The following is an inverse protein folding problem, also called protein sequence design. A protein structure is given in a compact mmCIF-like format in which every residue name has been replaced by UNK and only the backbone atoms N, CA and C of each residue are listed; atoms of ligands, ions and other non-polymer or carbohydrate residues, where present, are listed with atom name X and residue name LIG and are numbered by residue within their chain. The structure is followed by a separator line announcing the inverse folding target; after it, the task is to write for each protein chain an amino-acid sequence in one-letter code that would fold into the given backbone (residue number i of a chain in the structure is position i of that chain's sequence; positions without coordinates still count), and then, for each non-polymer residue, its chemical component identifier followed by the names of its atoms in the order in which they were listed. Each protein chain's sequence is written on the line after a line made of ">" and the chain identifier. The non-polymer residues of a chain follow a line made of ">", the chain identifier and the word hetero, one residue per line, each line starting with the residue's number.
data_IF_989948861730
#
_entry.id   IF_989948861730
#
_cell.length_a   1.000
_cell.length_b   1.000
_cell.length_c   1.000
_cell.angle_alpha   90.00
_cell.angle_beta   90.00
_cell.angle_gamma   90.00
#
_symmetry.space_group_name_H-M   'P 1'
#
loop_
_entity.id
_entity.type
_entity.pdbx_description
1 polymer ?
#
# COMPACT_ATOMS: atom_id res chain seq x y z
N UNK A 1 -54.16 7.01 -26.97
CA UNK A 1 -54.92 6.31 -25.81
C UNK A 1 -54.82 5.27 -24.94
N UNK A 2 -54.04 5.14 -23.57
CA UNK A 2 -53.91 4.56 -22.35
C UNK A 2 -52.74 5.18 -21.57
N UNK A 3 -53.08 5.87 -20.58
CA UNK A 3 -52.31 6.31 -19.45
C UNK A 3 -52.85 5.15 -18.48
N UNK A 4 -51.11 4.39 -18.47
CA UNK A 4 -51.12 3.80 -16.98
C UNK A 4 -49.93 4.07 -15.87
N UNK A 5 -50.82 5.03 -14.90
CA UNK A 5 -50.25 5.32 -13.49
C UNK A 5 -49.68 3.95 -12.87
N UNK A 6 -48.38 4.11 -12.55
CA UNK A 6 -47.88 3.21 -11.42
C UNK A 6 -47.90 3.95 -10.10
N UNK A 7 -48.35 3.43 -9.03
CA UNK A 7 -48.02 4.14 -7.56
C UNK A 7 -46.40 3.79 -6.82
N UNK A 8 -46.52 4.77 -6.23
CA UNK A 8 -45.07 4.66 -5.67
C UNK A 8 -45.30 4.40 -4.10
N UNK A 9 -45.06 3.21 -3.50
CA UNK A 9 -45.24 2.76 -2.43
C UNK A 9 -43.95 2.96 -1.53
N UNK A 10 -43.78 3.79 -0.75
CA UNK A 10 -43.13 4.02 0.35
C UNK A 10 -43.24 2.93 1.39
N UNK A 11 -42.20 2.07 1.78
CA UNK A 11 -42.05 1.37 2.81
C UNK A 11 -40.98 2.04 3.93
N UNK A 12 -41.80 2.46 4.81
CA UNK A 12 -40.77 3.38 5.73
C UNK A 12 -40.45 1.63 6.94
N UNK A 13 -39.40 1.69 6.84
CA UNK A 13 -38.80 0.78 7.91
C UNK A 13 -38.33 1.45 9.11
N UNK A 14 -38.87 2.01 10.30
CA UNK A 14 -37.95 2.50 11.50
C UNK A 14 -37.65 1.42 12.01
N UNK A 15 -36.15 1.95 12.41
CA UNK A 15 -35.32 0.92 13.26
C UNK A 15 -35.22 2.18 14.56
N UNK A 16 -35.89 1.08 15.53
CA UNK A 16 -35.34 2.34 17.13
C UNK A 16 -33.63 1.82 17.09
N UNK A 17 -33.09 2.68 17.49
CA UNK A 17 -32.06 2.43 18.40
C UNK A 17 -32.08 2.44 19.89
N UNK A 18 -31.96 1.74 20.51
CA UNK A 18 -32.18 2.18 21.85
C UNK A 18 -30.41 2.35 22.43
N UNK A 19 -30.16 3.85 22.30
CA UNK A 19 -28.91 4.10 23.34
C UNK A 19 -28.85 3.89 24.45
N UNK A 20 -27.96 3.29 25.17
CA UNK A 20 -27.58 2.91 26.67
C UNK A 20 -26.62 3.56 26.82
N UNK A 21 -26.85 4.53 27.44
CA UNK A 21 -25.92 5.65 28.40
C UNK A 21 -25.79 5.09 29.48
N UNK A 22 -24.19 4.20 29.44
CA UNK A 22 -23.74 3.82 30.97
C UNK A 22 -22.63 5.17 31.31
N UNK A 23 -23.97 5.93 32.98
CA UNK A 23 -22.92 6.99 33.34
C UNK A 23 -21.36 6.19 34.19
N UNK A 24 -20.86 7.05 33.59
CA UNK A 24 -19.44 7.21 34.83
C UNK A 24 -19.53 7.62 36.33
N UNK A 25 -18.65 6.47 36.70
CA UNK A 25 -18.98 6.77 38.87
C UNK A 25 -17.55 6.85 38.95
N UNK A 26 -16.99 7.16 39.86
CA UNK A 26 -15.62 8.39 40.28
C UNK A 26 -15.65 7.70 41.66
N UNK A 27 -14.87 6.73 42.09
CA UNK A 27 -14.21 6.66 43.57
C UNK A 27 -14.40 5.19 44.09
N UNK A 28 -13.60 4.87 44.64
CA UNK A 28 -13.26 4.07 45.96
C UNK A 28 -12.58 3.09 45.63
N UNK A 29 -11.28 3.01 46.74
CA UNK A 29 -10.36 2.58 46.96
C UNK A 29 -10.14 1.01 47.09
N UNK A 30 -8.99 0.12 47.19
CA UNK A 30 -8.31 -0.82 47.36
C UNK A 30 -9.25 -1.80 47.99
N UNK A 31 -8.36 -3.10 47.38
CA UNK A 31 -7.31 -3.98 48.23
C UNK A 31 -6.76 -4.77 47.45
N UNK A 32 -5.37 -5.49 47.43
CA UNK A 32 -4.67 -6.17 47.06
C UNK A 32 -5.45 -7.44 46.89
N UNK A 33 -4.74 -8.32 45.77
CA UNK A 33 -4.32 -9.67 46.02
C UNK A 33 -3.36 -9.90 45.42
N UNK A 34 -1.99 -10.14 44.90
CA UNK A 34 -0.95 -10.48 44.66
C UNK A 34 -0.83 -11.46 44.67
N UNK A 35 -0.42 -12.59 43.48
CA UNK A 35 -0.11 -13.98 43.32
C UNK A 35 0.85 -13.57 41.97
N UNK A 36 2.24 -13.74 42.03
CA UNK A 36 3.29 -13.19 41.45
C UNK A 36 3.25 -14.06 40.06
N UNK A 37 3.85 -13.66 38.82
CA UNK A 37 4.14 -14.17 37.54
C UNK A 37 4.50 -13.42 36.72
N UNK A 38 5.90 -12.76 37.14
CA UNK A 38 6.91 -12.17 36.69
C UNK A 38 7.19 -12.66 35.24
N UNK A 39 6.14 -12.82 34.22
CA UNK A 39 6.75 -13.20 32.96
C UNK A 39 7.39 -12.15 32.65
N UNK A 40 8.82 -11.75 32.19
CA UNK A 40 9.31 -10.36 31.12
C UNK A 40 8.12 -9.96 30.26
N UNK A 41 7.50 -9.34 30.28
CA UNK A 41 6.56 -8.95 28.94
C UNK A 41 7.73 -9.28 27.89
N UNK A 42 7.47 -9.88 26.88
CA UNK A 42 8.36 -9.63 25.72
C UNK A 42 8.17 -8.46 25.19
N UNK A 43 8.97 -8.06 24.29
CA UNK A 43 8.90 -6.66 23.46
C UNK A 43 7.99 -7.08 22.34
N UNK A 44 7.64 -8.00 21.66
CA UNK A 44 6.50 -8.45 20.91
C UNK A 44 5.34 -8.03 21.87
N UNK A 45 4.04 -7.00 21.12
CA UNK A 45 3.09 -7.06 21.26
C UNK A 45 2.16 -8.03 21.06
N UNK A 46 0.99 -8.25 21.88
CA UNK A 46 0.13 -9.88 21.33
C UNK A 46 -0.71 -9.37 20.12
N UNK A 47 -1.02 -10.33 19.40
CA UNK A 47 -2.07 -10.08 17.85
C UNK A 47 -3.46 -9.49 18.97
N UNK A 48 -4.01 -8.93 18.14
CA UNK A 48 -5.42 -8.30 18.50
C UNK A 48 -6.95 -9.10 17.53
N UNK A 49 -5.96 -10.48 17.42
CA UNK A 49 -7.09 -11.54 16.73
C UNK A 49 -7.17 -12.87 17.77
N UNK A 50 -8.03 -13.60 17.24
CA UNK A 50 -7.94 -15.00 18.91
C UNK A 50 -7.69 -15.89 17.75
N UNK A 51 -6.14 -15.83 17.43
CA UNK A 51 -5.91 -17.06 16.70
C UNK A 51 -4.68 -17.56 17.83
N UNK A 52 -4.76 -19.26 17.46
CA UNK A 52 -3.94 -19.94 18.35
C UNK A 52 -2.31 -19.62 17.73
N UNK A 53 -1.71 -18.69 18.27
CA UNK A 53 -0.23 -18.23 18.14
C UNK A 53 1.00 -18.99 18.75
N UNK A 54 1.99 -19.91 18.16
CA UNK A 54 2.93 -20.34 18.77
C UNK A 54 3.40 -19.59 19.96
N UNK A 55 3.49 -19.74 20.91
CA UNK A 55 4.19 -19.29 21.82
C UNK A 55 5.73 -18.72 21.55
N UNK A 56 6.42 -19.40 20.94
CA UNK A 56 8.16 -19.28 19.83
C UNK A 56 7.97 -18.07 19.24
N UNK A 57 6.52 -17.71 18.43
CA UNK A 57 6.55 -16.29 17.74
C UNK A 57 6.78 -15.29 18.44
N UNK A 58 5.58 -15.15 19.72
CA UNK A 58 5.68 -13.90 20.43
C UNK A 58 6.54 -13.86 21.77
N UNK A 59 7.14 -14.33 21.78
CA UNK A 59 8.86 -14.28 22.81
C UNK A 59 9.99 -13.93 22.00
N UNK A 60 10.81 -12.95 22.73
CA UNK A 60 12.01 -12.80 22.30
C UNK A 60 13.12 -13.47 21.77
N UNK A 61 13.08 -14.80 21.43
CA UNK A 61 14.08 -16.08 20.81
C UNK A 61 13.73 -15.22 19.65
N UNK A 62 15.00 -15.24 18.53
CA UNK A 62 15.62 -15.62 17.44
C UNK A 62 15.01 -16.47 16.74
N UNK A 63 14.82 -16.43 15.19
CA UNK A 63 14.59 -17.61 14.67
C UNK A 63 15.83 -18.36 14.87
N UNK A 64 15.56 -19.42 14.82
CA UNK A 64 16.49 -21.01 14.53
C UNK A 64 16.35 -21.21 13.11
N UNK A 65 17.86 -20.76 12.62
CA UNK A 65 18.04 -20.98 11.11
C UNK A 65 18.46 -22.08 10.41
N UNK A 66 18.89 -22.95 11.69
CA UNK A 66 19.89 -24.39 11.72
C UNK A 66 18.44 -25.76 11.10
N UNK A 67 17.55 -25.31 11.25
CA UNK A 67 16.43 -25.90 11.27
C UNK A 67 15.24 -25.75 10.20
N UNK A 68 15.69 -25.71 8.82
CA UNK A 68 14.46 -25.38 7.80
C UNK A 68 13.85 -26.40 7.35
N UNK A 69 12.56 -26.65 7.88
CA UNK A 69 11.10 -27.72 7.58
C UNK A 69 9.70 -27.59 7.80
N UNK A 70 9.39 -27.95 6.90
CA UNK A 70 8.22 -27.95 7.16
C UNK A 70 6.97 -27.67 5.98
N UNK A 71 5.97 -27.09 5.65
CA UNK A 71 5.10 -26.43 4.79
C UNK A 71 4.70 -24.96 4.81
N UNK A 72 5.19 -24.26 3.78
CA UNK A 72 5.12 -22.75 3.93
C UNK A 72 4.62 -22.44 2.85
N UNK A 73 3.04 -21.63 3.21
CA UNK A 73 2.13 -21.01 2.15
C UNK A 73 2.91 -19.53 1.90
N UNK A 74 3.29 -19.54 0.96
CA UNK A 74 3.53 -18.71 -0.28
C UNK A 74 2.16 -18.03 -0.83
N UNK A 75 1.88 -16.73 -0.65
CA UNK A 75 1.01 -15.83 -1.41
C UNK A 75 1.36 -14.44 -2.04
N UNK A 76 1.53 -14.50 -3.57
CA UNK A 76 1.37 -13.41 -4.41
C UNK A 76 0.27 -12.35 -4.87
N UNK A 77 0.78 -11.37 -5.13
CA UNK A 77 -0.35 -10.44 -5.72
C UNK A 77 -0.26 -10.62 -7.19
N UNK A 78 -0.72 -10.86 -8.22
CA UNK A 78 -1.01 -10.97 -9.73
C UNK A 78 0.24 -11.18 -10.40
N UNK A 79 1.59 -11.60 -9.82
CA UNK A 79 2.72 -11.86 -10.16
C UNK A 79 2.87 -13.47 -11.39
N UNK A 80 1.77 -14.10 -10.92
CA UNK A 80 2.02 -15.56 -11.73
C UNK A 80 2.03 -15.46 -12.96
N UNK A 81 1.11 -14.44 -14.12
CA UNK A 81 1.34 -14.43 -15.13
C UNK A 81 2.62 -14.04 -16.00
N UNK A 82 3.21 -13.39 -15.47
CA UNK A 82 4.60 -13.10 -15.97
C UNK A 82 5.88 -13.19 -15.39
N UNK A 83 5.28 -13.73 -13.93
CA UNK A 83 6.99 -14.04 -13.63
C UNK A 83 6.71 -15.52 -13.06
N UNK A 84 5.51 -16.47 -13.43
CA UNK A 84 5.50 -17.65 -13.00
C UNK A 84 6.77 -18.15 -13.36
N UNK A 85 7.08 -18.60 -13.97
CA UNK A 85 7.97 -19.51 -14.72
C UNK A 85 9.62 -18.69 -13.44
N UNK A 86 9.77 -17.74 -13.30
CA UNK A 86 10.54 -17.36 -12.12
C UNK A 86 10.99 -17.76 -11.05
N UNK A 87 9.56 -17.52 -10.49
CA UNK A 87 9.05 -17.66 -9.11
C UNK A 87 9.01 -19.57 -8.39
N UNK A 88 8.80 -20.06 -9.61
CA UNK A 88 8.72 -21.90 -9.88
C UNK A 88 10.02 -22.00 -9.63
N UNK A 89 11.00 -21.67 -10.57
CA UNK A 89 12.14 -21.96 -10.18
C UNK A 89 12.66 -21.69 -9.23
N UNK A 90 12.95 -20.31 -8.37
CA UNK A 90 13.17 -20.11 -7.04
C UNK A 90 12.42 -20.58 -6.34
N UNK A 91 11.52 -21.37 -5.68
CA UNK A 91 10.80 -22.05 -4.78
C UNK A 91 11.51 -23.84 -5.25
N UNK A 92 11.61 -23.75 -5.98
CA UNK A 92 12.47 -25.11 -6.66
C UNK A 92 13.92 -25.21 -6.19
N UNK A 93 14.44 -24.23 -6.29
CA UNK A 93 16.24 -24.07 -5.84
C UNK A 93 16.27 -23.93 -4.28
N UNK A 94 14.87 -23.33 -3.51
CA UNK A 94 14.91 -22.80 -1.96
C UNK A 94 14.74 -24.71 -1.72
N UNK A 95 13.56 -25.33 -2.07
CA UNK A 95 13.08 -26.60 -1.78
C UNK A 95 14.62 -27.62 -2.19
N UNK A 96 15.13 -27.72 -3.15
CA UNK A 96 16.25 -28.95 -3.31
C UNK A 96 17.29 -27.92 -2.31
N UNK A 97 17.23 -26.77 -2.32
CA UNK A 97 18.84 -26.75 -0.72
C UNK A 97 17.81 -27.16 0.32
N UNK A 98 16.56 -27.06 0.87
CA UNK A 98 16.20 -27.23 1.86
C UNK A 98 15.05 -28.73 2.15
N UNK A 99 15.62 -29.80 2.20
CA UNK A 99 14.63 -31.01 1.54
C UNK A 99 13.68 -31.39 2.52
N UNK A 100 13.55 -30.32 3.42
CA UNK A 100 12.54 -30.63 4.59
C UNK A 100 11.33 -29.51 4.18
N UNK A 101 11.43 -28.77 2.84
CA UNK A 101 10.38 -28.18 3.14
C UNK A 101 9.67 -28.02 1.69
N UNK A 102 8.55 -27.97 2.29
CA UNK A 102 7.21 -27.82 0.81
C UNK A 102 6.89 -26.23 0.61
N UNK A 103 7.15 -25.41 -0.01
CA UNK A 103 6.36 -24.24 -0.87
C UNK A 103 5.08 -24.50 -1.42
N UNK A 104 3.72 -23.98 -1.08
CA UNK A 104 2.93 -23.50 -1.70
C UNK A 104 2.54 -22.35 -1.70
N UNK A 105 2.40 -22.59 -3.14
CA UNK A 105 2.85 -20.78 -4.17
C UNK A 105 1.04 -20.50 -4.32
N UNK A 106 0.33 -19.62 -3.96
CA UNK A 106 -0.96 -19.10 -4.44
C UNK A 106 -0.47 -17.49 -5.00
N UNK A 107 -1.20 -17.08 -6.13
CA UNK A 107 -1.41 -16.11 -6.60
C UNK A 107 -2.69 -15.47 -6.67
N UNK A 108 -2.85 -14.21 -6.39
CA UNK A 108 -4.13 -13.84 -6.42
C UNK A 108 -4.18 -12.39 -7.12
N UNK A 109 -5.46 -11.82 -8.05
CA UNK A 109 -5.40 -11.14 -8.95
C UNK A 109 -5.71 -9.70 -7.55
N UNK A 110 -4.92 -8.24 -8.31
CA UNK A 110 -4.37 -7.35 -7.82
C UNK A 110 -5.86 -6.42 -6.86
N UNK A 111 -5.57 -5.32 -6.23
CA UNK A 111 -6.13 -4.23 -6.01
C UNK A 111 -7.10 -4.49 -4.91
N UNK A 112 -7.86 -3.67 -4.76
CA UNK A 112 -8.65 -2.86 -3.51
C UNK A 112 -9.02 -4.39 -3.00
N UNK A 113 -9.68 -5.27 -3.59
CA UNK A 113 -10.38 -6.27 -3.25
C UNK A 113 -9.06 -7.72 -2.91
N UNK A 114 -8.00 -7.55 -3.15
CA UNK A 114 -6.87 -8.38 -2.36
C UNK A 114 -6.00 -7.93 -0.82
N UNK A 115 -6.62 -6.40 -0.64
CA UNK A 115 -6.02 -6.36 0.60
C UNK A 115 -6.99 -6.56 1.64
N UNK A 116 -8.58 -6.23 1.10
CA UNK A 116 -9.68 -6.53 1.78
C UNK A 116 -9.61 -8.18 2.21
N UNK A 117 -9.07 -9.09 1.26
CA UNK A 117 -8.69 -10.47 1.38
C UNK A 117 -8.06 -10.53 2.43
N UNK A 118 -6.97 -10.28 2.01
CA UNK A 118 -5.50 -10.71 2.85
C UNK A 118 -6.36 -9.95 4.53
N UNK A 119 -6.58 -9.07 4.83
CA UNK A 119 -7.07 -8.68 6.07
C UNK A 119 -8.06 -9.70 6.52
N UNK A 120 -8.82 -10.24 6.32
CA UNK A 120 -10.32 -11.11 6.13
C UNK A 120 -9.24 -12.30 6.72
N UNK A 121 -8.45 -13.08 5.56
CA UNK A 121 -7.37 -14.16 6.37
C UNK A 121 -7.04 -13.99 7.47
N UNK A 122 -6.11 -13.15 7.67
CA UNK A 122 -5.72 -12.66 8.83
C UNK A 122 -6.76 -12.63 10.11
N UNK A 123 -7.84 -11.90 10.21
CA UNK A 123 -8.52 -11.92 11.11
C UNK A 123 -9.28 -13.28 11.13
N UNK A 124 -9.16 -14.28 10.38
CA UNK A 124 -9.71 -16.07 10.43
C UNK A 124 -8.68 -16.63 10.87
N UNK A 125 -7.50 -16.42 10.88
CA UNK A 125 -6.05 -17.12 10.88
C UNK A 125 -5.93 -17.91 10.24
N UNK A 126 -6.23 -17.70 8.93
CA UNK A 126 -6.05 -18.28 7.23
C UNK A 126 -5.28 -17.18 6.30
N UNK A 127 -4.23 -16.47 7.00
CA UNK A 127 -2.89 -15.63 6.20
C UNK A 127 -2.07 -16.36 6.08
N UNK A 128 -1.57 -16.45 4.87
CA UNK A 128 -0.24 -17.65 4.32
C UNK A 128 0.54 -17.08 5.20
N UNK A 129 1.75 -17.97 5.67
CA UNK A 129 2.26 -17.48 6.35
C UNK A 129 4.01 -16.61 5.65
N UNK A 130 3.90 -16.28 4.32
CA UNK A 130 4.88 -15.25 3.74
C UNK A 130 3.64 -14.66 2.71
N UNK A 131 3.68 -13.63 2.34
CA UNK A 131 2.24 -12.84 1.71
C UNK A 131 3.55 -11.38 0.92
N UNK A 132 2.71 -11.29 0.13
CA UNK A 132 3.51 -10.35 -0.72
C UNK A 132 2.70 -9.18 -0.82
N UNK A 133 2.53 -7.99 0.10
CA UNK A 133 1.42 -6.66 0.00
C UNK A 133 1.55 -5.41 -0.63
N UNK A 134 1.12 -4.56 -0.77
CA UNK A 134 1.50 -3.33 -0.49
C UNK A 134 1.94 -2.62 0.94
N UNK A 135 1.79 -1.71 1.05
CA UNK A 135 2.81 -0.90 2.39
C UNK A 135 1.34 -0.51 3.39
N UNK A 136 0.03 -0.65 2.33
CA UNK A 136 -1.33 0.05 3.25
C UNK A 136 -1.48 -0.73 4.07
N UNK A 137 -1.57 -2.02 3.04
CA UNK A 137 -1.72 -3.31 4.24
C UNK A 137 -0.79 -4.17 5.16
N UNK A 138 0.88 -4.07 4.93
CA UNK A 138 1.67 -3.71 5.66
C UNK A 138 0.93 -2.83 6.96
N UNK A 139 0.84 -2.22 7.21
CA UNK A 139 0.35 -0.96 8.03
C UNK A 139 -0.90 -1.51 8.76
N UNK A 140 -2.00 -1.94 8.26
CA UNK A 140 -3.22 -2.50 8.71
C UNK A 140 -2.48 -3.84 9.57
N UNK A 141 -1.81 -4.65 8.71
CA UNK A 141 -1.38 -5.77 9.70
C UNK A 141 -0.61 -5.55 11.03
N UNK A 142 0.10 -4.49 10.40
CA UNK A 142 1.20 -4.27 11.38
C UNK A 142 0.82 -3.54 12.99
N UNK A 143 -0.42 -2.98 12.88
CA UNK A 143 -1.13 -2.12 13.87
C UNK A 143 -1.99 -3.22 14.81
N UNK A 144 -2.31 -4.42 14.20
CA UNK A 144 -2.79 -5.39 14.92
C UNK A 144 -1.88 -6.68 15.03
N UNK A 145 -0.85 -6.40 14.96
CA UNK A 145 0.54 -6.97 15.55
C UNK A 145 0.30 -8.38 15.16
N UNK A 146 0.01 -8.58 13.75
CA UNK A 146 -0.27 -9.59 12.90
C UNK A 146 1.20 -10.25 12.11
N UNK A 147 2.03 -9.11 12.10
CA UNK A 147 3.36 -9.48 11.45
C UNK A 147 4.25 -10.14 12.20
N UNK A 148 5.59 -10.43 11.78
CA UNK A 148 6.69 -10.55 12.40
C UNK A 148 7.76 -9.31 12.99
N UNK A 149 7.87 -9.59 14.28
CA UNK A 149 9.11 -8.49 14.12
C UNK A 149 10.09 -8.67 13.82
N UNK A 150 10.82 -8.55 12.64
CA UNK A 150 12.37 -8.66 12.66
C UNK A 150 13.28 -7.87 13.15
N UNK A 151 13.17 -6.92 13.99
CA UNK A 151 14.52 -6.20 14.71
C UNK A 151 14.51 -7.68 16.26
N UNK A 152 13.00 -8.41 16.51
CA UNK A 152 13.48 -9.06 17.52
C UNK A 152 14.05 -10.35 17.28
N UNK A 153 13.16 -10.82 15.68
CA UNK A 153 13.20 -12.28 15.81
C UNK A 153 14.67 -12.51 14.51
N UNK A 154 14.60 -11.49 13.66
CA UNK A 154 15.98 -11.61 12.95
C UNK A 154 16.87 -10.30 12.99
N UNK A 155 17.54 -10.08 13.98
CA UNK A 155 18.68 -8.73 14.19
C UNK A 155 19.46 -8.79 13.17
N UNK A 156 19.78 -7.54 12.87
CA UNK A 156 20.54 -7.87 11.49
C UNK A 156 20.18 -7.39 10.09
N UNK A 157 18.87 -8.36 9.99
CA UNK A 157 18.64 -8.69 8.79
C UNK A 157 18.54 -7.71 7.57
N UNK A 158 18.11 -5.86 7.88
CA UNK A 158 18.16 -4.93 7.62
C UNK A 158 19.32 -4.27 7.00
N UNK A 159 20.57 -4.96 7.43
CA UNK A 159 21.94 -4.98 6.88
C UNK A 159 21.73 -5.39 5.45
N UNK A 160 20.91 -6.06 4.71
CA UNK A 160 20.94 -7.07 3.52
C UNK A 160 20.37 -5.80 2.63
N UNK A 161 19.90 -4.83 3.04
CA UNK A 161 18.57 -3.72 2.71
C UNK A 161 19.46 -2.87 2.33
N UNK A 162 19.09 -1.56 0.80
CA UNK A 162 19.03 -0.15 1.35
C UNK A 162 18.51 0.43 2.51
N UNK A 163 19.14 1.14 3.47
CA UNK A 163 18.92 1.91 4.64
C UNK A 163 17.57 2.68 4.35
N UNK A 164 17.53 3.15 3.29
CA UNK A 164 16.10 4.41 3.73
C UNK A 164 14.73 3.59 3.06
N UNK A 165 14.98 2.11 2.52
CA UNK A 165 14.29 1.56 1.90
C UNK A 165 13.98 0.75 3.00
N UNK A 166 14.33 -0.30 3.83
CA UNK A 166 14.41 -0.48 4.70
C UNK A 166 13.72 0.16 6.45
N UNK A 167 14.23 1.52 6.39
CA UNK A 167 13.35 2.61 7.42
C UNK A 167 12.09 2.83 6.90
N UNK A 168 11.68 2.62 5.74
CA UNK A 168 10.01 2.48 5.30
C UNK A 168 9.42 1.13 5.84
N UNK A 169 9.84 0.10 6.39
CA UNK A 169 9.06 -1.11 6.78
C UNK A 169 9.00 -0.99 8.52
N UNK A 170 9.58 0.15 9.22
CA UNK A 170 9.66 0.48 10.62
C UNK A 170 7.70 0.84 10.42
N UNK A 171 6.85 -0.22 10.93
CA UNK A 171 5.52 0.06 10.47
C UNK A 171 4.85 -0.76 11.68
N UNK A 172 5.88 -1.59 12.53
CA UNK A 172 5.30 -2.01 14.18
C UNK A 172 4.66 -0.83 15.21
N UNK A 173 4.84 -1.89 16.07
CA UNK A 173 4.63 -0.97 17.60
C UNK A 173 6.45 -0.81 17.73
N UNK A 174 6.75 0.78 18.04
CA UNK A 174 8.04 1.01 18.85
C UNK A 174 8.76 1.33 17.40
N UNK A 175 8.12 1.49 16.24
CA UNK A 175 8.60 1.91 15.21
C UNK A 175 9.73 0.61 14.60
N UNK A 176 9.25 -0.75 15.07
CA UNK A 176 10.26 -2.13 14.64
C UNK A 176 9.74 -2.48 13.17
N UNK A 177 10.87 -3.34 12.75
CA UNK A 177 10.30 -3.76 11.31
C UNK A 177 9.46 -4.55 10.96
N UNK A 178 8.32 -4.65 10.67
CA UNK A 178 7.36 -5.70 9.92
C UNK A 178 7.16 -6.35 9.03
N UNK A 179 7.82 -6.08 7.96
CA UNK A 179 8.10 -6.15 5.88
C UNK A 179 9.82 -6.11 6.02
N UNK A 180 9.85 -7.04 5.15
CA UNK A 180 10.88 -7.14 3.90
C UNK A 180 10.58 -6.04 2.72
N UNK A 181 11.69 -5.61 2.41
CA UNK A 181 11.50 -5.16 1.22
C UNK A 181 11.52 -6.51 0.20
N UNK A 182 10.57 -5.69 -0.42
CA UNK A 182 10.45 -7.10 -1.85
C UNK A 182 11.12 -6.25 -3.23
N UNK A 183 10.26 -5.44 -3.81
CA UNK A 183 10.66 -4.41 -5.15
C UNK A 183 10.55 -3.50 -4.81
N UNK A 184 12.19 -3.07 -5.57
CA UNK A 184 11.30 -0.95 -5.57
C UNK A 184 11.48 -0.74 -7.12
N UNK A 185 10.64 -0.06 -7.25
CA UNK A 185 10.74 0.79 -8.45
C UNK A 185 11.02 2.44 -8.23
N UNK A 186 12.18 3.14 -8.91
CA UNK A 186 11.82 4.46 -9.13
C UNK A 186 10.49 4.98 -9.33
N UNK A 187 10.19 6.19 -9.22
CA UNK A 187 9.76 6.74 -10.80
C UNK A 187 10.23 7.49 -11.61
N UNK A 188 10.50 7.13 -13.20
CA UNK A 188 11.15 8.23 -13.98
C UNK A 188 10.15 8.24 -15.26
N UNK A 189 10.42 9.58 -15.34
CA UNK A 189 9.84 9.98 -16.38
C UNK A 189 10.36 9.21 -18.02
N UNK A 190 9.22 9.07 -18.22
CA UNK A 190 9.28 8.61 -19.83
C UNK A 190 8.90 9.26 -21.33
N UNK A 191 10.11 9.64 -22.03
CA UNK A 191 8.93 10.48 -23.32
C UNK A 191 9.23 9.68 -24.43
N UNK A 192 8.28 10.07 -25.28
CA UNK A 192 8.19 10.04 -26.67
C UNK A 192 9.20 11.05 -27.30
N UNK A 193 10.32 10.74 -28.27
CA UNK A 193 11.04 11.40 -29.05
C UNK A 193 10.52 11.81 -30.30
N UNK A 194 9.65 11.38 -31.10
CA UNK A 194 9.05 11.64 -32.10
C UNK A 194 7.84 13.03 -31.89
N UNK A 195 7.40 12.24 -30.84
CA UNK A 195 5.94 13.34 -30.15
C UNK A 195 7.11 14.78 -30.20
N UNK A 196 7.96 14.98 -29.02
CA UNK A 196 8.63 15.76 -29.37
C UNK A 196 9.53 17.02 -30.28
N UNK A 197 9.91 16.10 -31.28
CA UNK A 197 10.07 16.51 -32.09
C UNK A 197 8.81 17.54 -33.22
N UNK A 198 7.64 16.69 -33.54
CA UNK A 198 6.45 17.11 -33.72
C UNK A 198 6.10 18.43 -33.06
N UNK A 199 6.09 18.38 -31.80
CA UNK A 199 5.76 19.06 -30.91
C UNK A 199 6.32 20.60 -30.99
N UNK A 200 7.70 20.58 -31.99
CA UNK A 200 8.32 21.33 -31.96
C UNK A 200 9.53 21.48 -30.90
N UNK A 201 9.88 20.69 -30.27
CA UNK A 201 10.53 20.52 -28.80
C UNK A 201 12.08 19.74 -29.00
N UNK A 202 13.22 19.80 -28.72
CA UNK A 202 14.20 19.17 -28.97
C UNK A 202 14.35 17.59 -28.35
N UNK A 203 14.55 16.68 -29.01
CA UNK A 203 14.09 15.29 -28.43
C UNK A 203 15.32 14.80 -28.03
N UNK A 204 16.17 15.80 -27.76
CA UNK A 204 17.49 15.00 -26.82
C UNK A 204 17.48 15.91 -25.25
N UNK A 205 16.36 16.63 -25.28
CA UNK A 205 16.32 17.42 -23.73
C UNK A 205 15.03 17.38 -23.28
N UNK A 206 15.15 16.40 -22.63
CA UNK A 206 13.78 15.98 -21.86
C UNK A 206 13.92 16.88 -20.82
N UNK A 207 13.14 17.12 -20.13
CA UNK A 207 12.58 18.54 -18.95
C UNK A 207 12.89 18.00 -17.98
N UNK A 208 14.03 18.75 -16.84
CA UNK A 208 14.32 18.78 -16.08
C UNK A 208 14.08 19.48 -14.98
N UNK A 209 12.50 20.04 -14.92
CA UNK A 209 12.17 20.67 -13.39
C UNK A 209 10.16 20.36 -13.81
N UNK A 210 9.76 20.33 -13.21
CA UNK A 210 7.80 20.08 -13.02
C UNK A 210 7.55 21.20 -13.59
N UNK A 211 8.07 22.70 -14.17
CA UNK A 211 7.76 23.65 -14.38
C UNK A 211 8.02 23.36 -16.16
N UNK A 212 9.46 22.56 -16.74
CA UNK A 212 9.61 22.51 -17.91
C UNK A 212 8.50 21.49 -18.47
N UNK A 213 8.19 20.64 -17.91
CA UNK A 213 7.60 19.25 -18.13
C UNK A 213 5.78 19.69 -18.13
N UNK A 214 5.90 20.80 -17.62
CA UNK A 214 4.32 21.22 -17.67
C UNK A 214 4.28 21.86 -19.08
N UNK A 215 5.23 23.19 -19.43
CA UNK A 215 5.50 24.22 -20.81
C UNK A 215 5.82 22.77 -21.84
N UNK A 216 6.64 21.40 -21.90
CA UNK A 216 6.36 20.74 -22.84
C UNK A 216 5.34 20.19 -22.71
N UNK A 217 4.50 20.00 -21.97
CA UNK A 217 3.38 18.64 -21.89
C UNK A 217 2.18 20.05 -22.81
N UNK A 218 2.62 21.25 -22.49
CA UNK A 218 1.90 22.32 -22.92
C UNK A 218 1.51 22.37 -24.78
N UNK A 219 2.71 22.51 -25.01
CA UNK A 219 3.32 22.23 -26.46
C UNK A 219 2.71 21.31 -27.37
N UNK A 220 2.78 19.83 -26.86
CA UNK A 220 3.19 18.52 -27.01
C UNK A 220 0.60 18.55 -27.19
N UNK A 221 0.27 19.00 -26.33
CA UNK A 221 -1.08 18.79 -26.51
C UNK A 221 -1.97 19.81 -27.30
N UNK A 222 -1.13 21.22 -27.80
CA UNK A 222 -0.87 21.74 -28.70
C UNK A 222 -0.89 21.79 -30.17
N UNK A 223 0.09 20.63 -30.42
CA UNK A 223 0.97 19.92 -31.63
C UNK A 223 -0.46 19.52 -33.06
N UNK A 224 -1.97 19.83 -32.69
CA UNK A 224 -2.60 19.03 -32.97
C UNK A 224 -2.78 17.87 -33.67
N UNK A 225 -2.64 16.92 -33.45
CA UNK A 225 -1.81 15.67 -33.89
C UNK A 225 -2.81 14.50 -32.80
N UNK A 226 -3.57 15.04 -31.97
CA UNK A 226 -4.21 14.36 -30.80
C UNK A 226 -3.08 13.28 -30.00
N UNK A 227 -1.90 13.82 -29.71
CA UNK A 227 -0.94 13.75 -28.77
C UNK A 227 -1.03 14.04 -26.89
N UNK A 228 -0.86 13.32 -26.19
CA UNK A 228 -1.11 13.98 -25.06
C UNK A 228 0.23 14.27 -24.19
N UNK A 229 0.27 15.35 -23.54
CA UNK A 229 1.67 15.73 -22.65
C UNK A 229 1.97 15.44 -21.69
N UNK A 230 0.87 14.26 -21.08
CA UNK A 230 1.18 14.00 -19.68
C UNK A 230 -0.22 12.92 -19.59
N UNK A 231 0.17 11.99 -18.54
CA UNK A 231 -0.70 10.81 -18.20
C UNK A 231 -0.90 11.26 -16.90
N UNK A 232 -1.68 11.40 -16.11
CA UNK A 232 -2.02 12.40 -14.84
C UNK A 232 -2.79 11.20 -14.54
N UNK A 233 -2.67 10.48 -13.50
CA UNK A 233 -3.14 9.87 -12.52
C UNK A 233 -3.73 10.22 -11.15
N UNK A 234 -4.72 10.76 -10.30
CA UNK A 234 -5.10 11.30 -9.30
C UNK A 234 -4.82 10.06 -7.96
N UNK A 235 -4.65 8.91 -8.21
CA UNK A 235 -4.82 8.16 -7.08
C UNK A 235 -3.02 8.12 -6.50
N UNK A 236 -2.38 7.60 -7.96
CA UNK A 236 -1.05 7.63 -7.51
C UNK A 236 -0.13 8.63 -8.25
N UNK A 237 -0.24 9.06 -8.86
CA UNK A 237 0.53 9.77 -9.04
C UNK A 237 0.41 11.09 -8.28
N UNK A 238 -0.16 11.65 -8.15
CA UNK A 238 -0.42 13.55 -7.86
C UNK A 238 0.31 13.37 -6.38
N UNK A 239 -0.18 12.42 -4.83
CA UNK A 239 0.61 11.93 -3.79
C UNK A 239 1.76 12.37 -3.81
N UNK A 240 2.31 11.24 -4.88
CA UNK A 240 3.51 10.93 -5.13
C UNK A 240 4.83 12.31 -5.33
N UNK A 241 4.34 13.13 -6.42
CA UNK A 241 4.56 14.08 -6.65
C UNK A 241 4.38 15.44 -5.87
N UNK A 242 3.72 15.41 -5.07
CA UNK A 242 3.84 16.57 -4.14
C UNK A 242 5.01 16.18 -3.04
N UNK A 243 4.87 14.82 -2.40
CA UNK A 243 5.39 14.35 -1.53
C UNK A 243 7.01 14.59 -2.13
N UNK A 244 7.22 14.67 -3.18
CA UNK A 244 8.46 14.64 -4.08
C UNK A 244 9.01 16.26 -3.81
N UNK A 245 8.01 17.21 -4.48
CA UNK A 245 8.41 18.52 -4.25
C UNK A 245 8.41 19.10 -2.70
N UNK A 246 8.35 18.25 -1.77
CA UNK A 246 8.33 18.87 -0.34
C UNK A 246 7.17 19.19 0.47
N UNK A 247 6.58 18.75 -0.13
CA UNK A 247 5.23 19.36 0.59
C UNK A 247 4.91 18.45 1.31
N UNK A 248 4.20 18.59 2.80
CA UNK A 248 4.43 17.89 3.88
C UNK A 248 2.76 17.39 3.67
N UNK A 249 2.46 16.13 3.49
CA UNK A 249 0.97 15.84 3.30
C UNK A 249 0.41 15.80 4.39
N UNK A 250 0.83 15.40 5.38
CA UNK A 250 -0.18 15.08 7.08
C UNK A 250 0.60 16.25 8.10
N UNK A 251 -0.90 16.48 8.62
CA UNK A 251 -0.66 16.71 10.05
C UNK A 251 0.61 16.83 11.05
N UNK A 252 0.69 17.34 12.16
CA UNK A 252 2.22 17.20 12.97
C UNK A 252 1.88 15.21 13.53
N UNK A 253 0.41 14.81 14.19
CA UNK A 253 0.77 13.91 14.75
C UNK A 253 0.00 12.92 13.37
N UNK A 254 0.14 13.05 12.19
CA UNK A 254 -0.02 12.25 11.32
C UNK A 254 -1.61 11.54 10.98
N UNK A 255 -2.42 12.23 11.76
CA UNK A 255 -4.00 11.68 11.90
C UNK A 255 -4.99 12.31 11.09
N UNK A 256 -4.56 12.96 9.61
CA UNK A 256 -5.18 13.99 8.86
C UNK A 256 -4.23 15.12 7.64
N UNK A 257 -4.89 14.98 6.55
CA UNK A 257 -4.02 15.63 5.66
C UNK A 257 -4.18 16.74 5.56
N UNK A 258 -3.36 17.76 5.79
CA UNK A 258 -2.68 19.01 5.61
C UNK A 258 -2.23 19.09 4.69
N UNK A 259 -2.23 19.79 3.34
CA UNK A 259 -1.50 20.23 2.66
C UNK A 259 -2.57 21.56 1.66
N UNK A 260 -3.83 21.21 1.46
CA UNK A 260 -4.87 22.10 0.64
C UNK A 260 -4.65 23.99 0.90
N UNK A 261 -4.21 24.27 1.70
CA UNK A 261 -3.17 25.70 1.96
C UNK A 261 -2.20 25.75 1.34
N UNK A 262 -1.19 24.47 0.58
CA UNK A 262 -0.33 24.58 0.44
C UNK A 262 0.62 24.88 -0.93
N UNK A 263 1.10 26.56 -1.27
CA UNK A 263 0.98 27.01 -2.54
C UNK A 263 1.79 26.29 -3.46
N UNK A 264 2.86 25.37 -3.18
CA UNK A 264 3.22 24.17 -3.95
C UNK A 264 2.20 23.51 -4.31
N UNK A 265 1.17 22.55 -4.04
CA UNK A 265 0.14 21.66 -3.92
C UNK A 265 -0.95 22.42 -4.95
N UNK A 266 -1.62 23.81 -4.42
CA UNK A 266 -2.03 24.65 -5.27
C UNK A 266 -2.01 24.67 -6.63
N UNK A 267 -0.31 25.28 -6.27
CA UNK A 267 0.29 25.54 -7.79
C UNK A 267 0.27 24.74 -9.05
N UNK A 268 0.50 23.17 -8.68
CA UNK A 268 0.57 21.56 -8.87
C UNK A 268 -0.45 21.22 -9.58
N UNK A 269 -1.80 21.67 -8.96
CA UNK A 269 -3.40 20.99 -9.04
C UNK A 269 -3.71 22.06 -10.28
N UNK A 270 -3.55 23.43 -9.91
CA UNK A 270 -3.69 24.38 -10.79
C UNK A 270 -2.94 23.87 -12.42
N UNK A 271 -1.78 23.72 -12.45
CA UNK A 271 -1.57 23.65 -14.15
C UNK A 271 -1.76 22.32 -14.77
N UNK A 272 -1.99 21.05 -13.60
CA UNK A 272 -2.79 19.67 -14.24
C UNK A 272 -4.12 20.19 -15.09
N UNK A 273 -4.51 21.25 -14.09
CA UNK A 273 -6.08 21.45 -14.05
C UNK A 273 -6.07 22.40 -15.56
N UNK A 274 -4.98 23.20 -15.97
CA UNK A 274 -4.85 24.11 -17.31
C UNK A 274 -4.55 23.22 -18.31
N UNK A 275 -3.81 22.04 -18.04
CA UNK A 275 -3.33 21.55 -18.95
C UNK A 275 -4.25 20.44 -19.58
N UNK A 276 -5.57 19.55 -18.36
CA UNK A 276 -6.69 19.09 -18.82
C UNK A 276 -7.71 19.99 -19.71
N UNK A 277 -8.05 21.36 -19.44
CA UNK A 277 -9.03 21.87 -20.42
C UNK A 277 -8.19 22.52 -21.29
N UNK A 278 -6.81 22.71 -21.51
CA UNK A 278 -5.94 22.43 -23.29
C UNK A 278 -6.44 21.38 -23.77
N UNK A 279 -6.68 20.12 -23.34
CA UNK A 279 -6.17 18.82 -23.83
C UNK A 279 -5.25 18.56 -23.99
N UNK A 280 -4.16 18.63 -23.81
CA UNK A 280 -2.61 18.15 -23.29
C UNK A 280 -2.62 17.05 -22.38
N UNK A 281 -4.25 16.49 -21.49
CA UNK A 281 -4.13 15.45 -20.75
C UNK A 281 -5.14 14.88 -20.90
N UNK A 282 -5.36 13.49 -21.42
CA UNK A 282 -6.62 12.67 -21.54
C UNK A 282 -7.63 12.73 -20.52
N UNK A 283 -9.14 13.19 -21.21
CA UNK A 283 -9.90 13.28 -20.48
C UNK A 283 -10.21 12.21 -19.43
N UNK A 284 -10.11 10.86 -19.35
CA UNK A 284 -10.29 9.67 -18.92
C UNK A 284 -8.79 9.43 -17.76
N UNK A 285 -7.93 10.14 -17.70
CA UNK A 285 -6.56 10.24 -17.00
C UNK A 285 -7.66 10.06 -15.72
N UNK A 286 -8.68 10.79 -15.56
CA UNK A 286 -9.16 11.28 -14.45
C UNK A 286 -10.13 10.50 -13.71
N UNK A 287 -10.16 8.97 -14.15
CA UNK A 287 -10.88 8.10 -13.60
C UNK A 287 -10.06 7.21 -13.08
N UNK A 288 -9.30 6.74 -13.03
CA UNK A 288 -8.57 5.90 -13.00
C UNK A 288 -8.59 4.80 -13.41
N UNK A 289 -9.24 4.80 -14.50
CA UNK A 289 -8.91 3.36 -15.35
C UNK A 289 -7.97 3.87 -16.06
N UNK A 290 -7.06 2.50 -16.10
CA UNK A 290 -5.96 2.95 -17.42
C UNK A 290 -6.44 2.71 -18.80
N UNK A 291 -6.03 3.36 -19.61
CA UNK A 291 -6.40 3.71 -20.72
C UNK A 291 -5.49 2.50 -21.90
N UNK A 292 -6.22 1.72 -22.00
CA UNK A 292 -6.35 0.44 -22.88
C UNK A 292 -5.67 1.26 -24.25
N UNK A 293 -4.49 1.03 -24.86
CA UNK A 293 -3.70 1.04 -25.76
C UNK A 293 -3.16 2.76 -26.05
N UNK A 294 -2.59 3.28 -24.55
CA UNK A 294 -1.80 4.11 -24.79
C UNK A 294 -0.07 3.07 -24.85
N UNK A 295 0.15 3.53 -25.78
CA UNK A 295 1.43 3.15 -26.67
C UNK A 295 2.21 3.90 -26.35
N UNK A 296 3.35 4.22 -25.51
CA UNK A 296 4.55 5.20 -25.42
C UNK A 296 5.41 5.28 -26.86
#
# INVERSE_FOLDING_TARGET
>A
MLKKKMAAGVVALAMFSTLGLAACNPGGSSSDSSSGGSAAAGSIPEPDVACDIPAGNLDDSKIDTSKVEGEITFQTQGLQNDFGDFFKAKIKEFEDANPGVKINWTDQGGGAEFDQTVTAQASNCKMADVINVPSSTILALSKSNLLMDYDVKAPGIGDKFVKSIWDSTALGANDHHTALPWYFGPYITTYNKEVFKRAGLDENMPPKTMDELFEDAAKVGADGQGDYGIYGSPEWYMIAQLHGMGVNLLNADKTAFDFADNEAAINYVTKLSELYASGAIPKDSLTGEPLEGVTF
#
